data_IF_600035387240
#
_entry.id   IF_600035387240
#
_cell.length_a   1.000
_cell.length_b   1.000
_cell.length_c   1.000
_cell.angle_alpha   90.00
_cell.angle_beta   90.00
_cell.angle_gamma   90.00
#
_symmetry.space_group_name_H-M   'P 1'
#
loop_
_entity.id
_entity.type
_entity.pdbx_description
1 polymer ?
#
# COMPACT_ATOMS: atom_id res chain seq x y z
N UNK A 1 7.37 10.19 2.80
CA UNK A 1 7.55 10.11 1.01
C UNK A 1 7.13 8.58 1.08
N UNK A 2 6.60 8.05 0.85
CA UNK A 2 6.48 6.40 1.43
C UNK A 2 5.75 5.78 -0.22
N UNK A 3 6.16 4.29 -0.62
CA UNK A 3 5.93 4.13 -1.83
C UNK A 3 4.82 3.18 -1.49
N UNK A 4 3.55 2.76 -2.52
CA UNK A 4 2.54 2.19 -2.28
C UNK A 4 2.14 1.62 -3.81
N UNK A 5 2.26 -0.13 -3.27
CA UNK A 5 1.93 -1.22 -4.44
C UNK A 5 0.86 -2.23 -4.17
N UNK A 6 -0.01 -2.36 -4.76
CA UNK A 6 -1.14 -3.15 -5.25
C UNK A 6 -0.73 -4.71 -4.75
N UNK A 7 -1.31 -5.31 -4.10
CA UNK A 7 -1.40 -6.86 -4.00
C UNK A 7 -1.77 -7.51 -5.11
N UNK A 8 -1.12 -7.73 -6.35
CA UNK A 8 -1.78 -8.59 -7.60
C UNK A 8 -1.04 -9.05 -8.20
N UNK A 9 -1.01 -10.25 -8.75
CA UNK A 9 -0.20 -11.15 -9.49
C UNK A 9 1.22 -11.53 -9.07
N UNK A 10 2.35 -11.41 -9.93
CA UNK A 10 3.77 -11.67 -9.39
C UNK A 10 4.31 -10.27 -8.80
N UNK A 11 5.50 -10.73 -8.07
CA UNK A 11 6.05 -9.39 -8.01
C UNK A 11 6.49 -8.17 -8.47
N UNK A 12 6.69 -8.81 -10.30
CA UNK A 12 7.18 -7.63 -10.78
C UNK A 12 5.45 -6.91 -11.10
N UNK A 13 4.60 -7.81 -11.32
CA UNK A 13 3.15 -6.79 -11.62
C UNK A 13 2.71 -6.44 -10.56
N UNK A 14 3.30 -6.25 -9.39
CA UNK A 14 2.90 -5.32 -8.32
C UNK A 14 3.94 -4.30 -8.39
N UNK A 15 5.18 -4.37 -8.29
CA UNK A 15 5.83 -3.51 -8.30
C UNK A 15 6.04 -2.28 -9.61
N UNK A 16 5.27 -3.03 -10.99
CA UNK A 16 4.98 -2.26 -11.73
C UNK A 16 3.60 -1.15 -11.32
N UNK A 17 2.74 -1.53 -10.23
CA UNK A 17 1.78 -0.34 -10.01
C UNK A 17 2.36 0.60 -8.72
N UNK A 18 3.40 0.39 -8.67
CA UNK A 18 4.11 1.31 -7.25
C UNK A 18 3.94 2.76 -7.51
N UNK A 19 3.56 3.37 -6.62
CA UNK A 19 3.58 4.68 -7.16
C UNK A 19 3.67 5.28 -5.50
N UNK A 20 4.15 6.74 -5.80
CA UNK A 20 4.31 7.50 -4.15
C UNK A 20 3.15 8.12 -3.98
N UNK A 21 2.99 7.72 -2.78
CA UNK A 21 2.06 8.41 -1.74
C UNK A 21 2.30 9.03 -0.68
N UNK A 22 1.55 10.34 -0.53
CA UNK A 22 2.10 11.33 0.72
C UNK A 22 1.19 11.36 2.07
N UNK A 23 -0.18 11.19 1.52
CA UNK A 23 -1.56 11.20 2.22
C UNK A 23 -2.22 10.42 2.01
N UNK A 24 -3.40 10.15 3.01
CA UNK A 24 -3.96 9.08 3.59
C UNK A 24 -5.02 9.26 1.70
N UNK A 25 -5.61 10.62 1.45
CA UNK A 25 -6.17 10.41 0.36
C UNK A 25 -5.31 9.66 -0.67
N UNK A 26 -4.42 10.16 -1.02
CA UNK A 26 -2.88 9.94 -2.41
C UNK A 26 -3.59 8.14 -2.27
N UNK A 27 -3.55 7.20 -1.15
CA UNK A 27 -3.66 5.87 -0.47
C UNK A 27 -4.73 5.63 -1.28
N UNK A 28 -6.26 6.33 -0.43
CA UNK A 28 -7.74 5.67 -0.90
C UNK A 28 -7.85 6.33 -2.82
N UNK A 29 -7.25 7.26 -3.12
CA UNK A 29 -7.35 7.14 -4.59
C UNK A 29 -6.63 6.17 -5.30
N UNK A 30 -5.61 5.39 -4.81
CA UNK A 30 -4.62 4.54 -5.28
C UNK A 30 -5.68 3.28 -5.45
N UNK A 31 -6.34 3.13 -4.09
CA UNK A 31 -7.18 2.23 -4.24
C UNK A 31 -9.12 1.91 -5.15
N UNK A 32 -9.09 3.48 -5.15
CA UNK A 32 -10.55 3.77 -5.58
C UNK A 32 -10.12 3.47 -6.99
N UNK A 33 -8.31 3.72 -7.64
CA UNK A 33 -8.60 3.60 -9.43
C UNK A 33 -8.65 2.14 -9.05
N UNK A 34 -7.72 0.86 -8.21
CA UNK A 34 -7.88 -0.40 -8.56
C UNK A 34 -9.31 -1.06 -8.38
N UNK A 35 -10.35 -0.27 -7.54
CA UNK A 35 -11.90 -1.12 -7.55
C UNK A 35 -12.15 -1.24 -6.21
N UNK A 36 -10.92 -1.17 -5.36
CA UNK A 36 -11.10 -1.80 -3.87
C UNK A 36 -11.96 -0.79 -3.27
N UNK A 37 -13.34 -1.13 -2.70
CA UNK A 37 -14.51 -0.54 -1.63
C UNK A 37 -14.01 0.48 -0.90
N UNK A 38 -14.42 1.13 -0.56
CA UNK A 38 -14.06 2.01 0.41
C UNK A 38 -14.22 2.05 2.22
N UNK A 39 -13.61 0.99 2.51
CA UNK A 39 -13.75 0.65 4.15
C UNK A 39 -12.47 1.01 4.91
N UNK A 40 -12.60 0.36 5.92
CA UNK A 40 -11.58 0.57 7.15
C UNK A 40 -10.37 0.06 6.21
N UNK A 41 -9.24 0.95 6.30
CA UNK A 41 -7.91 0.99 5.40
C UNK A 41 -6.96 1.21 7.03
N UNK A 42 -6.13 0.15 6.79
CA UNK A 42 -5.43 -0.20 8.09
C UNK A 42 -3.88 -0.60 7.41
N UNK A 43 -3.10 -0.13 7.94
CA UNK A 43 -1.51 -0.37 7.38
C UNK A 43 -0.37 -0.88 8.74
N UNK A 44 -0.61 -2.29 8.59
CA UNK A 44 0.45 -2.84 9.35
C UNK A 44 1.71 -3.28 9.19
N UNK A 45 2.58 -3.41 9.79
CA UNK A 45 4.38 -4.02 9.84
C UNK A 45 4.04 -5.48 9.28
N UNK A 46 4.94 -6.37 8.24
CA UNK A 46 4.52 -7.02 7.09
C UNK A 46 6.16 -7.77 7.89
N UNK A 47 7.05 -7.51 7.31
CA UNK A 47 8.01 -7.67 7.14
C UNK A 47 9.22 -6.99 6.11
N UNK A 48 10.48 -6.95 5.87
CA UNK A 48 11.34 -6.72 5.23
C UNK A 48 11.21 -7.84 4.36
N UNK A 49 11.70 -6.80 3.10
CA UNK A 49 11.72 -7.70 1.33
C UNK A 49 13.18 -6.85 0.96
N UNK A 50 14.17 -7.92 1.09
CA UNK A 50 15.05 -7.81 0.21
C UNK A 50 15.57 -7.13 -0.95
N UNK A 51 14.49 -8.24 -1.22
CA UNK A 51 14.45 -8.55 -3.00
C UNK A 51 14.55 -6.96 -3.70
N UNK A 52 13.67 -6.10 -2.99
CA UNK A 52 13.58 -4.97 -3.52
C UNK A 52 13.79 -3.50 -2.56
N UNK A 53 14.52 -3.91 -1.55
CA UNK A 53 14.44 -3.17 -0.09
C UNK A 53 13.61 -2.55 0.66
N UNK A 54 12.41 -3.20 0.72
CA UNK A 54 11.66 -2.36 1.09
C UNK A 54 11.32 -2.60 2.95
N UNK A 55 11.02 -1.82 3.80
CA UNK A 55 10.39 -2.18 4.72
C UNK A 55 8.64 -2.34 4.56
N UNK A 56 8.62 -3.76 4.38
CA UNK A 56 7.03 -4.03 3.68
C UNK A 56 6.28 -3.53 5.17
N UNK A 57 5.22 -2.80 4.61
CA UNK A 57 4.05 -2.75 5.71
C UNK A 57 2.56 -3.45 4.74
N UNK A 58 1.88 -4.23 5.07
CA UNK A 58 0.57 -4.62 4.46
C UNK A 58 -0.63 -3.53 4.64
N UNK A 59 -1.13 -3.02 3.76
CA UNK A 59 -2.36 -2.04 3.71
C UNK A 59 -3.51 -3.29 3.46
N UNK A 60 -4.20 -3.08 4.39
CA UNK A 60 -5.99 -4.04 4.13
C UNK A 60 -6.67 -3.24 4.62
N UNK A 61 -7.89 -3.15 3.57
CA UNK A 61 -8.78 -2.85 3.76
C UNK A 61 -10.22 -3.82 4.24
N UNK A 62 -10.97 -3.52 5.30
CA UNK A 62 -12.08 -4.12 5.87
C UNK A 62 -11.09 -5.88 6.14
N UNK A 63 -9.99 -6.11 6.44
CA UNK A 63 -9.10 -7.22 6.91
C UNK A 63 -8.60 -7.73 5.68
N UNK A 64 -9.20 -7.72 4.41
CA UNK A 64 -8.47 -7.78 2.47
C UNK A 64 -7.32 -7.36 2.56
N UNK A 65 -5.99 -8.45 2.01
CA UNK A 65 -5.05 -6.98 2.06
C UNK A 65 -5.04 -6.78 0.43
N UNK A 66 -4.87 -5.39 0.43
CA UNK A 66 -5.24 -4.41 -0.67
C UNK A 66 -3.76 -4.02 -1.59
N UNK A 67 -2.74 -3.98 -0.55
CA UNK A 67 -1.03 -3.61 -1.08
C UNK A 67 -0.23 -3.76 0.77
N UNK A 68 0.77 -2.87 -0.37
CA UNK A 68 2.26 -2.98 0.69
C UNK A 68 2.34 -1.77 0.39
N UNK A 69 3.18 -0.88 1.30
CA UNK A 69 3.77 0.25 1.25
C UNK A 69 5.72 -0.21 2.09
N UNK A 70 6.54 0.26 1.07
CA UNK A 70 8.13 0.76 1.23
C UNK A 70 8.17 1.09 3.48
N UNK A 71 7.27 1.49 3.82
CA UNK A 71 7.69 1.56 5.28
C UNK A 71 6.56 2.47 5.80
N UNK A 72 6.85 2.47 7.09
CA UNK A 72 5.25 2.99 7.81
C UNK A 72 4.45 4.16 7.51
N UNK A 73 2.93 3.66 7.27
CA UNK A 73 2.33 4.52 6.90
C UNK A 73 0.94 5.02 7.96
N UNK A 74 0.83 6.50 8.58
CA UNK A 74 0.54 6.91 9.69
C UNK A 74 -0.70 7.71 9.24
N UNK A 75 -0.40 7.78 7.54
CA UNK A 75 -1.80 8.96 6.96
C UNK A 75 -2.33 9.77 7.59
N UNK A 76 -1.66 10.40 8.68
CA UNK A 76 -1.78 11.60 9.39
C UNK A 76 -2.35 13.04 8.32
N UNK A 77 -3.70 13.23 8.13
CA UNK A 77 -4.26 14.09 7.74
C UNK A 77 -3.30 15.53 7.72
N UNK A 78 -2.78 16.69 7.04
CA UNK A 78 -2.46 18.14 7.61
C UNK A 78 -3.77 19.16 7.88
#
# INVERSE_FOLDING_TARGET
>A
MTLFRLHRGSLADSMATARTINTKADLVKALDEDGWPHGDIEVKPYGRDDRIGWNTHIVTVDGMAAGFTSGPFTGEQP
#
